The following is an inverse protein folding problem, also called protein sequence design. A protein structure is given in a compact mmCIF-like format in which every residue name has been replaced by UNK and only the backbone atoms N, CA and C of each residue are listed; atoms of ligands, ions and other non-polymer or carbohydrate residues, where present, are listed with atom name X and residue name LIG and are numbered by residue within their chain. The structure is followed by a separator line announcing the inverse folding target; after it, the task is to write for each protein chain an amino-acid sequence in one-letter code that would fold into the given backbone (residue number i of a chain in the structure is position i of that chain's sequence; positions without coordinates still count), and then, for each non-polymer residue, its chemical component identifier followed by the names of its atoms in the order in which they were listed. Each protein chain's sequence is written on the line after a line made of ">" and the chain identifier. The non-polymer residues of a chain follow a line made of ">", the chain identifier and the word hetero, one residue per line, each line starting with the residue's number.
data_IF_285651067832
#
_entry.id   IF_285651067832
#
_cell.length_a   1.000
_cell.length_b   1.000
_cell.length_c   1.000
_cell.angle_alpha   90.00
_cell.angle_beta   90.00
_cell.angle_gamma   90.00
#
_symmetry.space_group_name_H-M   'P 1'
#
loop_
_entity.id
_entity.type
_entity.pdbx_description
1 polymer ?
#
# COMPACT_ATOMS: atom_id res chain seq x y z
N UNK A 1 -9.43 32.01 29.73
CA UNK A 1 -9.87 31.46 27.92
C UNK A 1 -9.90 30.28 27.77
N UNK A 2 -11.39 30.66 27.10
CA UNK A 2 -11.41 28.57 26.81
C UNK A 2 -10.88 28.64 25.12
N UNK A 3 -9.68 27.73 25.62
CA UNK A 3 -9.62 27.16 24.33
C UNK A 3 -10.79 26.39 23.18
N UNK A 4 -11.05 26.96 22.43
CA UNK A 4 -12.49 26.32 21.20
C UNK A 4 -11.45 25.13 20.83
N UNK A 5 -12.09 24.31 21.10
CA UNK A 5 -11.16 23.01 20.62
C UNK A 5 -12.47 22.98 18.72
N UNK A 6 -11.98 23.22 18.46
CA UNK A 6 -12.07 23.17 16.33
C UNK A 6 -12.24 21.58 16.38
N UNK A 7 -12.94 20.64 16.73
CA UNK A 7 -13.03 19.57 16.57
C UNK A 7 -13.01 19.58 14.56
N UNK A 8 -12.11 19.31 13.55
CA UNK A 8 -12.70 18.94 12.27
C UNK A 8 -13.55 17.70 12.06
N UNK A 9 -15.06 18.31 12.05
CA UNK A 9 -15.91 17.08 11.66
C UNK A 9 -15.34 15.84 9.94
N UNK A 10 -15.05 15.05 10.52
CA UNK A 10 -13.71 14.35 9.06
C UNK A 10 -15.56 14.18 8.53
N UNK A 11 -15.89 14.61 7.38
CA UNK A 11 -16.80 13.96 6.60
C UNK A 11 -16.77 12.57 5.93
N UNK A 12 -17.92 11.70 5.98
CA UNK A 12 -17.69 10.49 5.69
C UNK A 12 -16.77 10.03 3.93
N UNK A 13 -17.14 11.41 2.99
CA UNK A 13 -16.49 11.58 2.10
C UNK A 13 -14.76 11.22 2.40
N UNK A 14 -14.26 12.10 3.01
CA UNK A 14 -12.94 11.94 3.88
C UNK A 14 -12.16 10.96 4.82
N UNK A 15 -13.14 9.99 5.46
CA UNK A 15 -13.14 9.28 5.64
C UNK A 15 -12.98 7.77 4.98
N UNK A 16 -13.50 7.80 4.05
CA UNK A 16 -13.39 6.98 3.27
C UNK A 16 -12.58 7.28 2.22
N UNK A 17 -11.54 8.29 1.66
CA UNK A 17 -10.83 7.91 0.90
C UNK A 17 -9.57 8.01 1.71
N UNK A 18 -9.73 8.25 3.52
CA UNK A 18 -8.53 7.92 4.32
C UNK A 18 -8.49 6.44 4.15
N UNK A 19 -9.25 5.76 4.72
CA UNK A 19 -9.48 3.99 4.46
C UNK A 19 -8.83 3.62 2.84
N UNK A 20 -9.16 4.21 1.79
CA UNK A 20 -8.66 3.45 0.59
C UNK A 20 -7.06 4.21 0.72
N UNK A 21 -6.87 4.97 1.29
CA UNK A 21 -5.16 5.36 0.90
C UNK A 21 -4.13 4.54 2.14
N UNK A 22 -4.77 3.75 2.95
CA UNK A 22 -4.19 2.67 3.57
C UNK A 22 -4.44 1.50 2.72
N UNK A 23 -4.82 0.85 1.63
CA UNK A 23 -4.85 0.11 0.78
C UNK A 23 -3.51 0.30 0.19
N UNK A 24 -2.88 -0.61 0.33
CA UNK A 24 -1.54 -0.75 -0.84
C UNK A 24 -1.42 -1.69 -2.02
N UNK A 25 -0.47 -0.85 -3.06
CA UNK A 25 -0.63 -2.22 -3.57
C UNK A 25 0.94 -2.90 -3.48
N UNK A 26 0.68 -4.28 -3.23
CA UNK A 26 1.84 -5.21 -2.75
C UNK A 26 3.17 -5.43 -3.34
N UNK A 27 3.24 -4.70 -4.68
CA UNK A 27 4.21 -4.93 -5.90
C UNK A 27 4.87 -3.74 -5.84
N UNK A 28 4.44 -2.30 -5.65
CA UNK A 28 4.69 -0.98 -5.91
C UNK A 28 4.51 -0.11 -4.55
N UNK A 29 4.22 -0.89 -3.05
CA UNK A 29 4.28 0.13 -2.22
C UNK A 29 3.76 1.40 -2.24
N UNK A 30 2.95 1.65 -2.89
CA UNK A 30 1.93 3.06 -3.27
C UNK A 30 0.47 2.51 -2.45
N UNK A 31 0.10 3.48 -2.19
CA UNK A 31 -1.34 3.63 -2.32
C UNK A 31 -2.33 3.53 -3.36
N UNK A 32 -3.40 2.55 -3.32
CA UNK A 32 -4.12 2.34 -4.70
C UNK A 32 -4.63 4.01 -4.98
N UNK A 33 -4.77 4.51 -3.97
CA UNK A 33 -5.45 6.17 -4.31
C UNK A 33 -4.72 6.98 -5.22
N UNK A 34 -2.92 6.84 -4.77
CA UNK A 34 -2.07 7.63 -5.42
C UNK A 34 -1.69 7.23 -6.81
N UNK A 35 -1.63 5.60 -6.96
CA UNK A 35 -1.69 5.04 -8.38
C UNK A 35 -2.49 5.93 -9.36
N UNK A 36 -3.82 5.95 -8.58
CA UNK A 36 -4.41 6.12 -9.87
C UNK A 36 -5.93 4.97 -9.98
N UNK A 37 -5.40 3.87 -9.16
CA UNK A 37 -6.31 2.63 -9.78
C UNK A 37 -7.99 2.97 -8.70
N UNK A 38 -8.02 3.70 -8.08
CA UNK A 38 -9.53 3.98 -7.63
C UNK A 38 -10.05 5.12 -8.50
N UNK A 39 -10.61 4.36 -9.40
CA UNK A 39 -11.67 5.28 -10.79
C UNK A 39 -12.87 5.69 -10.36
N UNK A 40 -13.72 5.35 -9.42
CA UNK A 40 -14.81 6.18 -8.74
C UNK A 40 -15.49 5.77 -7.39
N UNK A 41 -15.78 6.33 -6.64
CA UNK A 41 -16.59 5.97 -5.30
C UNK A 41 -17.73 6.68 -5.38
N UNK A 42 -19.28 6.05 -5.01
CA UNK A 42 -20.43 6.54 -5.03
C UNK A 42 -20.72 6.03 -4.13
N UNK A 43 -21.08 7.18 -2.71
CA UNK A 43 -21.66 7.48 -1.56
C UNK A 43 -23.46 7.84 -1.08
N UNK A 44 -23.96 6.54 -0.93
CA UNK A 44 -25.41 7.00 -0.92
C UNK A 44 -26.11 6.42 0.63
N UNK A 45 -27.45 6.26 0.48
CA UNK A 45 -28.39 6.26 1.84
C UNK A 45 -28.19 4.41 2.13
N UNK A 46 -27.51 3.58 0.72
CA UNK A 46 -27.45 2.07 1.32
C UNK A 46 -26.26 2.27 1.42
N UNK A 47 -25.07 2.43 1.21
CA UNK A 47 -23.48 2.53 1.52
C UNK A 47 -22.56 3.15 0.56
N UNK A 48 -21.66 2.54 0.18
CA UNK A 48 -20.35 2.88 -0.76
C UNK A 48 -20.08 2.05 -1.26
N UNK A 49 -20.19 2.29 -2.77
CA UNK A 49 -19.80 1.47 -3.97
C UNK A 49 -18.72 2.04 -4.88
N UNK A 50 -17.11 1.44 -4.48
CA UNK A 50 -15.92 1.74 -5.04
C UNK A 50 -15.50 1.25 -6.64
N UNK A 51 -15.06 1.43 -7.69
CA UNK A 51 -14.74 1.25 -8.76
C UNK A 51 -13.20 0.84 -8.64
N UNK A 52 -12.74 0.14 -9.05
CA UNK A 52 -11.02 -0.26 -8.91
C UNK A 52 -10.87 -0.39 -10.64
N UNK A 53 -9.26 0.50 -11.08
CA UNK A 53 -8.96 -0.22 -12.37
C UNK A 53 -7.44 -0.39 -12.21
N UNK A 54 -7.22 -1.68 -13.42
CA UNK A 54 -5.72 -1.80 -13.09
C UNK A 54 -4.90 -1.62 -14.94
N UNK A 55 -3.65 -1.18 -14.48
CA UNK A 55 -3.01 -0.57 -15.47
C UNK A 55 -3.20 -1.65 -16.84
N UNK A 56 -3.64 -2.51 -17.16
CA UNK A 56 -3.39 -3.96 -17.40
C UNK A 56 -4.86 -4.79 -17.55
N UNK A 57 -5.05 -5.32 -18.56
CA UNK A 57 -6.26 -6.74 -18.05
C UNK A 57 -5.68 -8.08 -17.29
N UNK A 58 -4.46 -7.78 -17.42
CA UNK A 58 -3.96 -9.36 -17.37
C UNK A 58 -3.13 -9.33 -15.76
N UNK A 59 -2.78 -8.05 -14.91
CA UNK A 59 -2.18 -7.97 -13.99
C UNK A 59 -2.94 -9.27 -13.27
N UNK A 60 -1.44 -9.03 -11.74
CA UNK A 60 -1.37 -10.59 -11.10
C UNK A 60 -2.74 -10.66 -10.95
N UNK A 61 -3.85 -11.93 -11.30
CA UNK A 61 -4.83 -12.26 -9.97
C UNK A 61 -4.56 -12.18 -8.24
N UNK A 62 -3.55 -12.15 -8.18
CA UNK A 62 -3.50 -12.80 -6.98
C UNK A 62 -3.26 -11.03 -6.10
N UNK A 63 -2.67 -10.10 -6.52
CA UNK A 63 -2.58 -8.71 -6.35
C UNK A 63 -4.32 -7.87 -6.93
N UNK A 64 -4.53 -8.02 -8.05
CA UNK A 64 -5.94 -7.71 -8.17
C UNK A 64 -7.21 -8.38 -6.98
N UNK A 65 -6.87 -8.87 -6.68
CA UNK A 65 -7.84 -9.96 -5.76
C UNK A 65 -7.30 -9.13 -4.41
N UNK A 66 -6.13 -9.47 -4.07
CA UNK A 66 -5.33 -8.59 -2.63
C UNK A 66 -5.93 -7.23 -2.56
N UNK A 67 -5.51 -6.11 -3.38
CA UNK A 67 -6.15 -4.68 -3.34
C UNK A 67 -7.90 -4.40 -2.79
N UNK A 68 -8.93 -5.64 -4.46
CA UNK A 68 -9.60 -5.67 -3.77
C UNK A 68 -10.44 -5.81 -2.39
N UNK A 69 -9.99 -6.87 -1.74
CA UNK A 69 -9.80 -7.20 -0.76
C UNK A 69 -9.80 -7.01 0.23
N UNK A 70 -8.51 -6.15 -0.02
CA UNK A 70 -8.30 -5.11 1.50
C UNK A 70 -9.26 -4.25 1.49
N UNK A 71 -9.32 -3.14 0.06
CA UNK A 71 -10.22 -2.21 -0.01
C UNK A 71 -11.57 -2.30 0.45
N UNK A 72 -12.48 -3.50 0.73
CA UNK A 72 -13.52 -4.20 1.23
C UNK A 72 -13.38 -4.12 2.58
N UNK A 73 -12.28 -4.29 3.45
CA UNK A 73 -11.87 -4.59 4.85
C UNK A 73 -11.56 -3.26 5.13
N UNK A 74 -11.03 -2.29 4.33
CA UNK A 74 -10.31 -0.81 4.79
C UNK A 74 -11.74 0.11 5.18
N UNK A 75 -13.12 0.01 4.25
CA UNK A 75 -14.13 0.63 4.32
C UNK A 75 -15.00 -0.21 5.23
N UNK A 76 -14.95 -1.53 5.23
CA UNK A 76 -15.68 -2.04 6.50
C UNK A 76 -15.64 -1.58 8.01
N UNK A 77 -14.18 -0.69 8.57
CA UNK A 77 -13.79 -0.37 9.04
C UNK A 77 -13.86 1.02 9.69
N UNK A 78 -14.82 1.85 8.50
CA UNK A 78 -15.15 3.22 8.64
C UNK A 78 -16.74 3.41 8.99
N UNK A 79 -16.84 3.89 10.05
CA UNK A 79 -18.21 4.75 10.97
C UNK A 79 -19.30 4.77 9.91
N UNK A 80 -20.38 4.20 9.97
CA UNK A 80 -21.75 5.22 8.81
C UNK A 80 -21.36 4.56 7.73
N UNK A 81 -21.05 2.78 7.66
CA UNK A 81 -21.24 2.61 6.25
C UNK A 81 -21.89 1.62 6.42
N UNK A 82 -23.29 1.05 6.12
CA UNK A 82 -23.77 -0.05 6.12
C UNK A 82 -23.57 -1.26 4.89
N UNK A 83 -23.12 -0.75 3.92
CA UNK A 83 -22.96 -2.25 2.43
C UNK A 83 -21.36 -1.61 1.94
N UNK A 84 -20.53 -2.32 1.91
CA UNK A 84 -19.54 -2.20 1.09
C UNK A 84 -19.62 -2.41 -0.36
N UNK A 85 -19.32 -2.12 -1.57
CA UNK A 85 -19.02 -3.20 -2.87
C UNK A 85 -17.90 -2.46 -3.50
N UNK A 86 -17.05 -3.11 -3.99
CA UNK A 86 -15.60 -3.11 -4.94
C UNK A 86 -15.70 -3.68 -5.72
N UNK A 87 -15.77 -3.17 -6.51
CA UNK A 87 -15.81 -3.80 -7.88
C UNK A 87 -14.28 -3.58 -8.69
N UNK A 88 -13.94 -4.31 -9.35
CA UNK A 88 -12.88 -4.18 -10.40
C UNK A 88 -13.11 -4.18 -11.56
N UNK A 89 -12.84 -3.46 -12.35
CA UNK A 89 -13.24 -3.16 -13.73
C UNK A 89 -11.80 -3.31 -14.73
N UNK A 90 -12.17 -4.24 -15.90
CA UNK A 90 -11.67 -4.51 -17.21
C UNK A 90 -10.45 -5.43 -16.70
N UNK A 91 -10.68 -6.24 -15.68
CA UNK A 91 -9.97 -7.10 -15.42
C UNK A 91 -9.90 -8.19 -16.47
N UNK A 92 -9.17 -9.61 -16.31
CA UNK A 92 -9.29 -10.66 -16.70
C UNK A 92 -10.09 -11.40 -15.84
N UNK A 93 -10.09 -11.97 -14.80
CA UNK A 93 -10.74 -12.22 -13.70
C UNK A 93 -11.52 -11.19 -13.07
N UNK A 94 -12.15 -9.94 -13.62
CA UNK A 94 -13.10 -9.35 -13.05
C UNK A 94 -14.15 -9.71 -12.78
N UNK A 95 -15.22 -10.64 -13.46
CA UNK A 95 -16.51 -11.35 -13.18
C UNK A 95 -16.15 -12.27 -11.63
N UNK A 96 -15.14 -13.00 -11.78
CA UNK A 96 -14.50 -13.97 -10.83
C UNK A 96 -14.36 -13.39 -9.22
N UNK A 97 -13.65 -12.52 -9.19
CA UNK A 97 -13.28 -11.58 -8.14
C UNK A 97 -14.25 -10.84 -7.47
N UNK A 98 -15.14 -10.47 -8.19
CA UNK A 98 -16.54 -9.55 -8.21
C UNK A 98 -17.28 -10.44 -7.53
N UNK A 99 -18.02 -11.51 -8.12
CA UNK A 99 -18.69 -12.51 -8.06
C UNK A 99 -18.10 -13.00 -5.90
N UNK A 100 -16.47 -13.09 -6.04
CA UNK A 100 -16.16 -13.97 -4.60
C UNK A 100 -16.27 -12.75 -3.59
N UNK A 101 -15.63 -11.73 -3.81
CA UNK A 101 -16.11 -10.25 -2.97
C UNK A 101 -17.41 -10.17 -2.50
N UNK A 102 -18.54 -10.54 -3.61
CA UNK A 102 -19.78 -10.27 -3.07
C UNK A 102 -20.44 -11.33 -2.26
N UNK A 103 -19.99 -12.46 -2.60
CA UNK A 103 -20.30 -13.40 -1.07
C UNK A 103 -19.37 -13.86 -0.59
N UNK A 104 -18.56 -13.18 0.04
CA UNK A 104 -17.31 -12.91 1.22
C UNK A 104 -16.69 -14.10 1.30
N UNK A 105 -16.11 -15.05 -0.15
CA UNK A 105 -15.73 -16.40 -0.62
C UNK A 105 -14.81 -16.84 0.10
N UNK A 106 -13.67 -15.57 0.18
CA UNK A 106 -12.29 -15.16 0.47
C UNK A 106 -11.75 -16.18 -0.54
N UNK A 107 -9.98 -16.02 -0.37
CA UNK A 107 -9.44 -16.51 -1.61
C UNK A 107 -9.47 -17.72 -2.49
N UNK A 108 -9.63 -18.79 -1.62
CA UNK A 108 -9.91 -20.11 -1.88
C UNK A 108 -11.07 -20.26 -2.48
N UNK A 109 -12.34 -19.57 -2.13
CA UNK A 109 -13.87 -19.46 -2.81
C UNK A 109 -13.79 -18.70 -3.93
N UNK A 110 -13.11 -17.57 -3.96
CA UNK A 110 -13.03 -16.86 -5.67
C UNK A 110 -12.18 -17.87 -6.37
N UNK A 111 -11.14 -18.58 -6.30
CA UNK A 111 -10.24 -19.15 -7.49
C UNK A 111 -10.32 -20.93 -7.17
N UNK A 112 -11.09 -21.74 -6.18
CA UNK A 112 -11.33 -22.72 -6.71
C UNK A 112 -9.83 -23.31 -6.46
N UNK A 113 -10.17 -24.56 -7.24
CA UNK A 113 -8.89 -25.16 -7.64
C UNK A 113 -7.57 -24.08 -8.23
N UNK A 114 -7.42 -23.05 -9.02
CA UNK A 114 -6.59 -21.97 -8.75
C UNK A 114 -5.98 -21.42 -7.88
N UNK A 115 -6.47 -21.75 -7.00
CA UNK A 115 -6.00 -21.24 -5.27
C UNK A 115 -5.41 -21.93 -4.92
N UNK A 116 -4.20 -21.85 -4.56
CA UNK A 116 -3.44 -22.36 -3.29
C UNK A 116 -3.59 -22.00 -2.17
N UNK A 117 -3.48 -22.70 -1.36
CA UNK A 117 -3.28 -22.27 0.26
C UNK A 117 -4.04 -20.77 1.19
N UNK A 118 -2.95 -19.77 0.47
CA UNK A 118 -3.65 -18.75 0.91
C UNK A 118 -2.30 -17.72 0.33
N UNK A 119 -2.90 -16.00 0.24
CA UNK A 119 -1.98 -15.21 -0.07
C UNK A 119 -0.68 -14.69 0.95
N UNK A 120 -0.74 -15.28 2.36
CA UNK A 120 -0.05 -14.83 3.36
C UNK A 120 1.12 -14.89 3.38
N UNK A 121 1.97 -16.11 2.70
CA UNK A 121 3.43 -16.02 2.08
C UNK A 121 3.74 -14.76 0.69
N UNK A 122 2.89 -14.50 0.25
CA UNK A 122 2.93 -13.81 -0.96
C UNK A 122 2.67 -12.29 -0.89
N UNK A 123 1.96 -12.13 0.30
CA UNK A 123 1.84 -10.56 1.38
C UNK A 123 3.27 -10.00 2.00
N UNK A 124 3.33 -11.47 2.54
CA UNK A 124 5.31 -11.65 3.53
C UNK A 124 5.78 -11.29 2.88
N UNK A 125 6.27 -11.83 1.86
CA UNK A 125 6.86 -11.56 0.57
C UNK A 125 7.43 -10.47 0.09
N UNK A 126 6.42 -9.18 -0.51
CA UNK A 126 6.24 -8.08 -0.97
C UNK A 126 6.38 -7.28 0.03
N UNK A 127 5.95 -7.36 1.46
CA UNK A 127 6.25 -6.44 2.87
C UNK A 127 7.39 -6.08 3.04
N UNK A 128 8.50 -7.84 3.32
CA UNK A 128 9.47 -7.30 3.20
C UNK A 128 10.69 -6.94 2.59
N UNK A 129 10.38 -6.44 1.05
CA UNK A 129 10.65 -6.03 -0.11
C UNK A 129 10.27 -4.33 -0.20
N UNK A 130 8.96 -4.00 0.89
CA UNK A 130 8.77 -2.75 1.00
C UNK A 130 9.29 -1.78 2.15
N UNK A 131 10.26 -3.16 3.21
CA UNK A 131 10.76 -2.61 4.47
C UNK A 131 11.81 -2.57 3.85
N UNK A 132 12.47 -3.32 2.67
CA UNK A 132 13.88 -3.35 2.34
C UNK A 132 14.30 -2.06 1.80
N UNK A 133 13.47 -1.32 0.92
CA UNK A 133 13.44 -0.37 -0.05
C UNK A 133 13.13 0.72 1.02
N UNK A 134 12.11 1.10 1.53
CA UNK A 134 12.32 1.92 2.71
C UNK A 134 13.52 2.25 3.55
N UNK A 135 13.80 1.33 3.70
CA UNK A 135 15.42 0.99 5.03
C UNK A 135 16.51 1.56 3.92
N UNK A 136 16.61 1.23 2.72
CA UNK A 136 17.25 1.79 1.85
C UNK A 136 17.55 3.19 1.51
N UNK A 137 16.03 3.67 1.16
CA UNK A 137 15.82 5.34 1.33
C UNK A 137 16.11 5.92 2.54
N UNK A 138 16.13 5.75 3.34
CA UNK A 138 16.65 5.82 4.90
C UNK A 138 18.13 6.27 4.86
N UNK A 139 19.16 5.21 4.57
CA UNK A 139 20.54 4.61 4.48
C UNK A 139 21.15 5.62 3.33
N UNK A 140 20.43 5.77 2.27
CA UNK A 140 20.62 7.04 1.10
C UNK A 140 20.90 8.15 1.54
N UNK A 141 19.96 8.86 2.65
CA UNK A 141 19.29 9.54 2.66
C UNK A 141 20.95 10.15 3.53
N UNK A 142 20.95 9.38 4.65
CA UNK A 142 21.90 9.25 6.02
C UNK A 142 23.51 9.63 5.14
N UNK A 143 23.74 8.48 3.73
CA UNK A 143 24.93 8.66 3.43
C UNK A 143 25.21 9.95 2.50
N UNK A 144 24.24 10.60 1.93
CA UNK A 144 24.33 11.85 1.57
C UNK A 144 24.02 12.92 2.13
N UNK A 145 23.54 12.87 3.63
CA UNK A 145 23.25 14.40 4.13
C UNK A 145 24.57 14.23 5.44
N UNK A 146 25.54 13.41 5.89
CA UNK A 146 26.57 12.86 7.02
C UNK A 146 27.63 12.74 5.98
N UNK A 147 28.77 12.64 7.32
CA UNK A 147 29.72 11.74 6.84
C UNK A 147 29.99 10.26 7.21
N UNK A 148 28.48 9.88 6.73
CA UNK A 148 28.81 8.42 7.75
C UNK A 148 29.33 7.32 6.29
N UNK A 149 30.63 6.28 6.59
CA UNK A 149 30.87 6.06 5.53
C UNK A 149 29.82 4.75 5.08
N UNK A 150 29.91 3.73 4.05
CA UNK A 150 29.15 2.51 3.73
C UNK A 150 29.82 1.04 4.88
N UNK A 151 30.86 1.26 4.78
CA UNK A 151 31.24 0.15 6.09
C UNK A 151 30.80 0.13 7.58
N UNK A 152 30.34 1.64 7.65
CA UNK A 152 29.85 2.17 9.29
C UNK A 152 28.30 2.11 9.40
N UNK A 153 27.22 1.80 8.12
CA UNK A 153 26.33 1.42 8.10
C UNK A 153 25.88 0.33 9.36
N UNK A 154 25.93 -0.52 9.49
CA UNK A 154 25.82 -1.60 10.31
C UNK A 154 25.38 -0.63 11.82
N UNK A 155 26.24 0.31 12.67
CA UNK A 155 26.21 1.43 13.55
C UNK A 155 24.64 2.01 13.77
N UNK A 156 24.28 2.17 12.06
CA UNK A 156 23.07 2.82 12.60
C UNK A 156 21.96 2.62 12.84
N UNK A 157 21.58 3.51 14.06
CA UNK A 157 20.36 3.09 15.10
C UNK A 157 19.00 3.58 14.39
N UNK A 158 18.30 3.51 14.65
CA UNK A 158 16.34 4.03 14.36
C UNK A 158 16.56 5.54 14.70
N UNK A 159 17.10 6.07 16.32
CA UNK A 159 17.15 6.73 16.97
C UNK A 159 18.33 8.30 15.94
N UNK A 160 19.05 7.66 15.17
CA UNK A 160 20.07 8.35 13.97
C UNK A 160 18.84 8.68 12.82
N UNK A 161 17.87 8.48 12.51
CA UNK A 161 17.29 8.77 11.39
C UNK A 161 16.50 10.42 11.83
N UNK A 162 16.30 10.98 10.49
CA UNK A 162 15.82 12.19 10.80
C UNK A 162 14.04 12.22 10.93
N UNK A 163 13.67 12.94 12.15
CA UNK A 163 12.12 12.74 11.96
C UNK A 163 11.62 13.17 10.45
N UNK A 164 10.38 12.56 10.13
CA UNK A 164 9.59 13.01 8.71
C UNK A 164 8.99 11.88 8.20
N UNK A 165 8.23 11.84 6.71
CA UNK A 165 7.95 10.83 5.75
C UNK A 165 9.00 9.42 5.94
N UNK A 166 9.99 9.27 5.51
CA UNK A 166 10.66 8.31 5.39
C UNK A 166 11.14 7.50 6.58
N UNK A 167 11.28 8.57 7.68
CA UNK A 167 11.62 7.51 9.25
C UNK A 167 10.45 6.81 8.95
N UNK A 168 8.87 7.11 9.47
CA UNK A 168 7.78 6.82 9.67
C UNK A 168 7.26 5.69 8.36
N UNK A 169 7.47 5.72 7.32
CA UNK A 169 7.41 4.73 6.45
C UNK A 169 7.77 3.79 6.71
N UNK A 170 9.20 3.72 7.04
CA UNK A 170 10.20 2.67 7.41
C UNK A 170 9.93 1.87 9.16
N UNK A 171 9.06 2.94 9.67
CA UNK A 171 8.75 2.28 10.90
C UNK A 171 7.23 1.29 10.57
N UNK A 172 6.38 1.54 9.70
CA UNK A 172 5.47 1.32 9.69
C UNK A 172 5.07 0.38 8.80
N UNK A 173 6.47 -0.02 8.13
CA UNK A 173 6.61 -1.65 7.70
C UNK A 173 7.38 -2.28 8.26
N UNK A 174 8.11 -1.62 9.54
CA UNK A 174 8.49 -2.70 10.12
C UNK A 174 7.68 -3.11 10.99
N UNK A 175 6.55 -2.77 11.56
CA UNK A 175 5.68 -2.60 12.17
C UNK A 175 4.58 -4.02 11.64
N UNK A 176 4.48 -3.86 10.14
CA UNK A 176 3.43 -4.46 9.54
C UNK A 176 4.38 -6.23 9.17
N UNK A 177 5.71 -6.02 9.63
CA UNK A 177 6.61 -7.81 9.02
C UNK A 177 6.57 -7.93 10.85
N UNK A 178 6.34 -7.44 12.05
CA UNK A 178 6.90 -8.03 13.49
C UNK A 178 7.92 -7.21 13.48
N UNK A 179 8.58 -6.68 13.11
CA UNK A 179 10.20 -5.62 13.75
C UNK A 179 9.55 -4.97 14.66
N UNK A 180 10.64 -4.92 15.90
CA UNK A 180 10.80 -3.86 16.12
C UNK A 180 10.94 -2.63 15.89
N UNK A 181 10.39 -1.43 16.59
CA UNK A 181 10.42 -0.13 16.21
C UNK A 181 11.04 0.79 17.19
N UNK A 182 11.90 0.24 18.19
CA UNK A 182 12.61 0.78 19.44
C UNK A 182 13.81 1.43 18.67
N UNK A 183 13.75 2.86 19.32
CA UNK A 183 14.92 3.78 18.68
C UNK A 183 15.96 3.28 18.78
N UNK A 184 16.94 2.24 19.70
CA UNK A 184 18.13 2.04 19.53
C UNK A 184 18.54 0.43 19.20
N UNK A 185 17.25 -0.01 17.95
CA UNK A 185 17.55 -1.08 17.12
C UNK A 185 18.03 -0.27 15.93
N UNK A 186 18.67 -1.54 15.42
CA UNK A 186 19.71 -1.09 14.11
C UNK A 186 18.95 -1.15 13.06
N UNK A 187 18.98 -0.18 12.32
CA UNK A 187 18.36 0.38 10.89
C UNK A 187 18.53 -0.56 9.79
N UNK A 188 19.89 -1.15 9.92
CA UNK A 188 20.07 -2.54 8.73
C UNK A 188 20.01 -3.41 9.11
N UNK A 189 19.11 -4.60 8.93
CA UNK A 189 18.93 -5.58 9.38
C UNK A 189 18.46 -6.26 8.28
N UNK A 190 18.41 -7.60 7.98
CA UNK A 190 17.71 -8.52 7.11
C UNK A 190 16.38 -8.81 7.59
N UNK A 191 15.60 -9.89 6.26
CA UNK A 191 14.14 -9.87 6.13
C UNK A 191 13.76 -10.83 7.82
N UNK A 192 14.72 -10.98 8.48
CA UNK A 192 14.46 -11.34 10.60
C UNK A 192 14.58 -10.57 11.08
N UNK A 193 14.97 -9.68 10.82
CA UNK A 193 15.73 -8.43 11.81
C UNK A 193 16.57 -8.56 12.50
N UNK A 194 17.48 -9.52 12.22
CA UNK A 194 18.87 -9.36 12.23
C UNK A 194 19.99 -8.77 11.58
N UNK A 195 20.60 -8.09 12.61
CA UNK A 195 21.77 -6.54 12.31
C UNK A 195 22.61 -7.61 11.06
N UNK A 196 22.98 -6.87 9.85
CA UNK A 196 23.91 -7.46 8.95
C UNK A 196 25.12 -7.10 9.34
N UNK A 197 26.17 -8.20 9.56
CA UNK A 197 27.80 -8.16 9.40
C UNK A 197 28.40 -7.18 9.01
N UNK A 198 29.53 -6.47 9.52
CA UNK A 198 30.08 -4.96 8.67
C UNK A 198 30.28 -5.52 7.02
N UNK A 199 30.88 -6.95 7.12
CA UNK A 199 31.64 -7.47 5.70
C UNK A 199 30.49 -7.82 4.82
N UNK A 200 29.59 -7.94 4.62
CA UNK A 200 27.49 -8.21 3.99
C UNK A 200 27.31 -7.09 3.59
N UNK A 201 27.86 -5.72 4.27
CA UNK A 201 26.80 -4.69 4.21
C UNK A 201 27.05 -3.74 2.58
N UNK A 202 28.31 -3.75 2.25
CA UNK A 202 28.22 -3.40 1.06
C UNK A 202 27.74 -4.16 -0.24
N UNK A 203 27.66 -5.62 -0.15
CA UNK A 203 26.13 -6.34 -0.78
C UNK A 203 25.39 -6.07 -0.60
N UNK A 204 24.54 -6.39 0.58
CA UNK A 204 23.12 -6.33 0.59
C UNK A 204 22.58 -5.13 0.61
N UNK A 205 23.47 -3.88 0.70
CA UNK A 205 22.97 -2.70 0.34
C UNK A 205 23.15 -2.34 -1.08
N UNK A 206 23.34 -2.95 -1.92
CA UNK A 206 23.62 -2.61 -3.81
C UNK A 206 22.57 -4.11 -3.92
N UNK A 207 22.10 -4.51 -2.58
CA UNK A 207 20.35 -6.01 -3.47
C UNK A 207 19.37 -5.03 -2.55
N UNK A 208 19.74 -4.03 -1.42
CA UNK A 208 18.32 -3.27 -0.95
C UNK A 208 18.40 -2.22 -2.49
N UNK A 209 19.12 -1.55 -2.83
CA UNK A 209 19.01 -0.66 -3.67
C UNK A 209 18.55 -1.36 -4.99
N UNK A 210 18.87 -1.66 -5.72
CA UNK A 210 18.18 -2.78 -6.36
C UNK A 210 16.56 -3.06 -6.26
N UNK A 211 16.57 -3.76 -5.24
CA UNK A 211 14.91 -3.85 -4.99
C UNK A 211 14.26 -2.40 -4.56
N UNK A 212 14.58 -1.24 -4.50
CA UNK A 212 14.04 -0.25 -4.48
C UNK A 212 13.86 0.00 -5.71
N UNK A 213 14.66 0.22 -6.40
CA UNK A 213 14.34 0.88 -8.01
C UNK A 213 13.75 -0.22 -9.01
N UNK A 214 13.40 -1.14 -8.70
CA UNK A 214 12.59 -1.82 -9.26
C UNK A 214 10.82 -1.98 -8.92
N UNK A 215 11.19 -1.49 -7.62
CA UNK A 215 9.58 -0.74 -7.28
C UNK A 215 9.43 -0.17 -7.25
N UNK A 216 9.87 1.42 -7.42
CA UNK A 216 10.01 2.38 -7.74
C UNK A 216 9.98 2.32 -8.94
N UNK A 217 10.46 1.75 -10.39
CA UNK A 217 10.64 1.64 -11.74
C UNK A 217 9.25 1.13 -12.29
N UNK A 218 8.54 -0.22 -11.64
CA UNK A 218 7.89 -0.42 -11.96
C UNK A 218 6.27 0.24 -11.37
N UNK A 219 6.04 0.83 -10.25
CA UNK A 219 5.53 2.09 -10.19
C UNK A 219 5.03 3.15 -10.90
N UNK A 220 6.26 3.66 -11.54
CA UNK A 220 6.52 4.52 -12.67
C UNK A 220 5.47 3.73 -14.27
N UNK A 221 6.02 3.03 -14.38
CA UNK A 221 5.84 1.89 -15.62
C UNK A 221 4.36 1.87 -15.70
N UNK A 222 3.47 1.01 -14.37
CA UNK A 222 2.33 1.33 -14.20
C UNK A 222 1.32 2.26 -13.66
N UNK A 223 1.60 3.31 -13.80
CA UNK A 223 0.60 4.77 -14.44
C UNK A 223 0.63 4.86 -15.45
N UNK A 224 2.19 5.22 -15.96
CA UNK A 224 2.32 5.17 -17.73
C UNK A 224 1.15 4.21 -18.71
N UNK A 225 1.22 3.02 -18.06
CA UNK A 225 0.31 1.79 -18.61
C UNK A 225 -1.26 2.01 -18.51
N UNK A 226 -1.64 2.71 -17.14
CA UNK A 226 -3.22 2.96 -16.84
C UNK A 226 -3.50 4.17 -17.74
N UNK A 227 -1.88 5.27 -17.45
CA UNK A 227 -3.38 6.81 -18.05
C UNK A 227 -2.69 6.49 -20.06
N UNK A 228 -2.10 5.68 -20.46
CA UNK A 228 -2.46 5.14 -21.57
C UNK A 228 -3.25 4.25 -22.16
N UNK A 229 -3.93 3.60 -21.08
CA UNK A 229 -5.24 2.49 -21.34
C UNK A 229 -6.27 3.17 -21.17
N UNK A 230 -6.74 3.97 -20.41
CA UNK A 230 -7.60 5.14 -19.83
C UNK A 230 -7.74 6.44 -20.36
N UNK A 231 -6.73 6.79 -21.32
CA UNK A 231 -6.65 7.98 -21.96
C UNK A 231 -7.99 8.62 -22.80
N UNK A 232 -9.03 7.64 -23.05
CA UNK A 232 -10.20 8.27 -23.47
C UNK A 232 -11.39 8.53 -22.60
N UNK A 233 -10.64 8.07 -21.44
CA UNK A 233 -12.28 8.30 -20.13
C UNK A 233 -11.42 9.89 -19.91
N UNK A 234 -12.87 10.61 -19.69
CA UNK A 234 -13.09 12.03 -19.64
C UNK A 234 -11.88 12.43 -18.46
N UNK A 235 -12.05 11.89 -17.30
CA UNK A 235 -10.42 12.00 -17.03
C UNK A 235 -9.86 11.00 -15.86
N UNK A 236 -8.28 10.81 -15.66
CA UNK A 236 -8.36 9.88 -14.91
C UNK A 236 -8.22 10.35 -13.40
N UNK A 237 -8.71 11.64 -12.77
CA UNK A 237 -9.11 11.33 -11.46
C UNK A 237 -10.38 11.21 -10.83
N UNK A 238 -10.09 10.41 -9.67
CA UNK A 238 -11.30 10.14 -9.03
C UNK A 238 -12.48 10.95 -9.10
N UNK A 239 -13.01 10.20 -9.64
CA UNK A 239 -15.19 10.60 -9.29
C UNK A 239 -15.62 10.43 -8.33
N UNK A 240 -15.81 11.12 -7.13
CA UNK A 240 -16.44 11.27 -6.23
C UNK A 240 -18.32 11.52 -6.75
N UNK A 241 -19.46 10.80 -6.13
CA UNK A 241 -20.23 11.07 -5.96
C UNK A 241 -21.21 10.96 -4.26
N UNK A 242 -22.23 11.67 -4.08
CA UNK A 242 -22.43 11.58 -2.58
C UNK A 242 -23.65 12.26 -2.82
N UNK A 243 -24.92 11.14 -2.52
CA UNK A 243 -25.80 11.68 -2.81
C UNK A 243 -26.39 11.20 -1.56
N UNK A 244 -25.86 11.16 -0.59
CA UNK A 244 -26.45 10.61 0.98
C UNK A 244 -27.06 11.75 1.95
N UNK A 245 -28.48 11.76 2.09
CA UNK A 245 -29.00 12.72 2.26
C UNK A 245 -28.51 13.33 3.48
N UNK A 246 -28.48 14.48 4.16
CA UNK A 246 -27.51 14.70 5.47
C UNK A 246 -29.08 15.42 6.36
N UNK A 247 -29.00 14.48 7.64
CA UNK A 247 -30.26 14.95 8.13
C UNK A 247 -30.06 15.84 8.78
#
# INVERSE_FOLDING_TARGET
>A
MTAIAVSVETTLESAVLAALGTVVDPELDEPITDLGFVRSVAIDDLGVTVHLRLPTSFCSPNFAYLMASDAVDALRSVDDIRTVRVLLDDHHDSDKINAGLAADAGYRGTFGVEAEDSLEELRLTFQRKAHMAAMERCIETQLRTTSLAVSDIYRLRLRNLPAGRAREALLRRRAAIGLGIGLDLPVFVDEHGVAVPPEEVPMKLRFAKSVRISIDGNGHFCRGLLATRYEDDESLDLHITNTRRTA
#
